data_IF_910768575229
#
_entry.id   IF_910768575229
#
_cell.length_a   1.000
_cell.length_b   1.000
_cell.length_c   1.000
_cell.angle_alpha   90.00
_cell.angle_beta   90.00
_cell.angle_gamma   90.00
#
_symmetry.space_group_name_H-M   'P 1'
#
loop_
_entity.id
_entity.type
_entity.pdbx_description
1 polymer ?
#
# COMPACT_ATOMS: atom_id res chain seq x y z
N UNK A 1 18.26 8.05 -0.39
CA UNK A 1 18.04 6.91 0.28
C UNK A 1 19.26 7.12 1.53
N UNK A 2 19.26 7.62 2.58
CA UNK A 2 20.21 7.70 3.96
C UNK A 2 20.37 6.68 4.29
N UNK A 3 19.84 5.48 4.59
CA UNK A 3 20.06 4.78 5.26
C UNK A 3 19.61 4.50 6.98
N UNK A 4 18.92 6.10 7.45
CA UNK A 4 18.92 6.18 8.19
C UNK A 4 17.24 6.26 9.01
N UNK A 5 16.39 5.59 7.95
CA UNK A 5 14.82 5.58 8.15
C UNK A 5 14.40 7.14 8.42
N UNK A 6 13.24 6.91 8.84
CA UNK A 6 12.17 8.52 8.74
C UNK A 6 12.81 9.78 9.46
N UNK A 7 12.92 10.36 9.33
CA UNK A 7 13.58 11.53 10.62
C UNK A 7 15.08 11.11 10.96
N UNK A 8 15.89 9.92 10.70
CA UNK A 8 17.05 9.88 10.80
C UNK A 8 17.43 9.40 12.24
N UNK A 9 16.13 8.52 12.76
CA UNK A 9 15.74 8.31 14.08
C UNK A 9 16.87 6.75 14.09
N UNK A 10 17.13 6.35 12.94
CA UNK A 10 18.07 4.50 13.03
C UNK A 10 16.54 3.85 13.18
N UNK A 11 15.58 3.58 13.42
CA UNK A 11 14.31 2.97 13.99
C UNK A 11 13.54 3.41 12.53
N UNK A 12 13.85 2.15 12.02
CA UNK A 12 13.19 2.17 10.48
C UNK A 12 12.10 1.00 10.16
N UNK A 13 10.93 0.82 10.30
CA UNK A 13 10.02 0.16 9.57
C UNK A 13 10.21 -0.08 7.90
N UNK A 14 10.64 -1.37 7.65
CA UNK A 14 10.41 -1.50 6.04
C UNK A 14 9.37 -1.57 5.93
N UNK A 15 9.12 -0.58 4.42
CA UNK A 15 7.63 -0.94 3.51
C UNK A 15 7.28 -2.30 3.31
N UNK A 16 6.12 -2.49 3.38
CA UNK A 16 5.85 -3.77 2.92
C UNK A 16 6.37 -5.02 2.23
N UNK A 17 6.86 -6.10 2.15
CA UNK A 17 7.41 -6.48 1.12
C UNK A 17 5.98 -8.07 0.84
N UNK A 18 5.55 -7.68 -0.17
CA UNK A 18 4.37 -8.51 -0.75
C UNK A 18 5.18 -9.83 -0.99
N UNK A 19 4.86 -10.88 -0.56
CA UNK A 19 5.25 -12.57 -0.75
C UNK A 19 5.89 -13.41 0.30
N UNK A 20 5.80 -13.97 0.50
CA UNK A 20 6.50 -15.40 1.72
C UNK A 20 7.52 -14.87 2.18
N UNK A 21 8.62 -14.70 1.49
CA UNK A 21 10.17 -14.43 2.25
C UNK A 21 10.89 -13.17 1.82
N UNK A 22 11.89 -12.72 2.68
CA UNK A 22 12.56 -11.03 2.66
C UNK A 22 13.59 -11.67 2.54
N UNK A 23 14.72 -10.99 1.77
CA UNK A 23 16.13 -11.08 1.82
C UNK A 23 16.43 -10.11 2.19
N UNK A 24 17.54 -10.06 3.60
CA UNK A 24 18.07 -8.43 4.37
C UNK A 24 19.55 -8.80 3.83
N UNK A 25 20.08 -7.26 3.27
CA UNK A 25 21.50 -7.78 2.39
C UNK A 25 22.24 -6.51 3.41
N UNK A 26 23.55 -6.40 4.37
CA UNK A 26 23.69 -6.03 4.84
C UNK A 26 24.99 -5.70 4.03
N UNK A 27 25.42 -4.87 4.06
CA UNK A 27 26.72 -4.39 3.27
C UNK A 27 27.71 -3.29 4.12
N UNK A 28 28.69 -3.70 4.64
CA UNK A 28 29.55 -2.89 5.20
C UNK A 28 31.00 -2.03 4.62
N UNK A 29 31.00 -1.11 5.48
CA UNK A 29 32.18 -0.31 4.73
C UNK A 29 33.04 -0.14 5.52
N UNK A 30 34.49 -0.75 4.98
CA UNK A 30 35.76 -0.43 5.95
C UNK A 30 36.21 -2.01 6.48
N UNK A 31 36.81 -1.97 7.01
CA UNK A 31 37.69 -3.26 7.99
C UNK A 31 36.54 -3.88 8.49
N UNK A 32 36.25 -4.90 8.81
CA UNK A 32 35.46 -6.05 9.61
C UNK A 32 36.12 -6.09 11.32
N UNK A 33 35.51 -5.00 11.92
CA UNK A 33 36.08 -5.61 13.88
C UNK A 33 34.67 -6.42 14.28
N UNK A 34 35.21 -6.80 14.81
CA UNK A 34 34.07 -8.46 15.72
C UNK A 34 33.33 -7.14 16.38
N UNK A 35 31.61 -7.72 15.85
CA UNK A 35 31.01 -6.90 16.66
C UNK A 35 29.40 -7.49 15.71
N UNK A 36 28.51 -6.81 15.92
CA UNK A 36 27.11 -6.95 15.37
C UNK A 36 26.68 -5.61 15.12
N UNK A 37 26.71 -5.86 13.45
CA UNK A 37 26.22 -4.79 12.36
C UNK A 37 25.11 -4.30 12.39
N UNK A 38 24.08 -5.29 12.92
CA UNK A 38 22.56 -4.24 12.82
C UNK A 38 21.18 -5.63 13.76
N UNK A 39 20.52 -4.86 14.55
CA UNK A 39 19.41 -6.11 15.08
C UNK A 39 18.24 -5.47 14.38
N UNK A 40 17.42 -6.79 13.90
CA UNK A 40 16.01 -6.73 13.63
C UNK A 40 15.13 -6.75 15.07
N UNK A 41 14.90 -5.88 15.39
CA UNK A 41 14.33 -5.87 16.76
C UNK A 41 12.79 -6.54 16.46
N UNK A 42 12.06 -6.76 15.76
CA UNK A 42 10.42 -7.51 15.48
C UNK A 42 10.41 -7.72 13.94
N UNK A 43 9.64 -8.13 13.57
CA UNK A 43 8.69 -8.00 12.08
C UNK A 43 7.21 -8.61 12.24
N UNK A 44 5.98 -8.03 11.80
CA UNK A 44 5.20 -8.55 11.21
C UNK A 44 4.51 -9.26 10.00
N UNK A 45 4.00 -10.05 10.19
CA UNK A 45 3.74 -11.11 8.91
C UNK A 45 1.79 -11.31 9.27
N UNK A 46 1.06 -11.13 8.46
CA UNK A 46 -0.71 -11.39 8.22
C UNK A 46 -0.82 -10.76 6.82
N UNK A 47 -1.93 -11.77 6.86
CA UNK A 47 -3.14 -11.12 5.76
C UNK A 47 -4.14 -10.06 6.99
N UNK A 48 -4.88 -9.35 6.44
CA UNK A 48 -5.70 -8.29 7.18
C UNK A 48 -6.92 -9.31 7.18
N UNK A 49 -7.44 -9.49 8.80
CA UNK A 49 -8.62 -10.24 8.82
C UNK A 49 -9.71 -9.37 8.39
N UNK A 50 -9.62 -9.35 7.07
CA UNK A 50 -11.09 -8.47 6.98
C UNK A 50 -12.55 -9.19 7.61
N UNK A 51 -12.79 -8.56 8.49
CA UNK A 51 -14.55 -8.74 8.94
C UNK A 51 -15.14 -8.48 7.72
N UNK A 52 -16.67 -9.20 7.53
CA UNK A 52 -17.70 -9.29 6.58
C UNK A 52 -17.74 -7.81 5.95
N UNK A 53 -17.71 -7.29 5.03
CA UNK A 53 -18.12 -6.42 4.27
C UNK A 53 -19.77 -6.52 3.77
N UNK A 54 -20.59 -5.44 4.00
CA UNK A 54 -21.74 -5.13 3.76
C UNK A 54 -22.25 -4.82 2.40
N UNK A 55 -22.39 -6.30 1.34
CA UNK A 55 -22.73 -5.11 -0.15
C UNK A 55 -24.02 -4.87 0.36
N UNK A 56 -24.23 -4.14 -0.67
CA UNK A 56 -25.58 -3.40 -0.45
C UNK A 56 -26.11 -3.55 -2.26
N UNK A 57 -27.31 -4.37 -1.98
CA UNK A 57 -28.12 -4.35 -3.76
C UNK A 57 -27.80 -5.71 -4.00
N UNK A 58 -27.94 -5.47 -5.57
CA UNK A 58 -28.37 -7.65 -5.81
C UNK A 58 -26.55 -8.11 -6.23
N UNK A 59 -25.77 -7.88 -4.82
CA UNK A 59 -24.03 -8.43 -4.58
C UNK A 59 -23.06 -7.68 -5.14
N UNK A 60 -22.07 -7.93 -5.01
CA UNK A 60 -20.75 -7.24 -5.70
C UNK A 60 -20.67 -6.23 -7.03
N UNK A 61 -20.92 -5.27 -7.59
CA UNK A 61 -20.82 -4.88 -8.56
C UNK A 61 -19.60 -3.91 -9.08
N UNK A 62 -18.46 -4.34 -8.47
CA UNK A 62 -17.39 -4.34 -8.60
C UNK A 62 -16.06 -4.55 -9.67
N UNK A 63 -15.54 -4.03 -10.23
CA UNK A 63 -14.53 -4.44 -11.73
C UNK A 63 -13.23 -3.97 -11.12
N UNK A 64 -12.02 -4.99 -11.41
CA UNK A 64 -11.07 -4.38 -11.52
C UNK A 64 -10.56 -3.19 -12.35
N UNK A 65 -9.77 -1.93 -11.67
CA UNK A 65 -9.46 -1.24 -12.24
C UNK A 65 -9.65 -0.89 -14.07
N UNK A 66 -8.47 -1.91 -14.37
CA UNK A 66 -8.01 -2.39 -15.23
C UNK A 66 -9.23 -3.14 -16.35
N UNK A 67 -10.32 -2.83 -15.84
CA UNK A 67 -11.23 -3.06 -16.51
C UNK A 67 -11.96 -1.99 -17.19
N UNK A 68 -11.47 -0.75 -16.99
CA UNK A 68 -12.27 0.74 -17.10
C UNK A 68 -10.74 1.36 -18.32
N UNK A 69 -9.77 0.78 -18.11
CA UNK A 69 -8.03 1.05 -19.09
C UNK A 69 -8.83 1.18 -20.51
N UNK A 70 -8.09 2.17 -21.04
CA UNK A 70 -8.33 2.78 -22.48
C UNK A 70 -8.24 1.19 -23.40
N UNK A 71 -8.77 1.33 -24.51
CA UNK A 71 -8.95 -0.10 -25.26
C UNK A 71 -9.80 -1.36 -24.86
N UNK A 72 -10.62 -1.00 -23.19
CA UNK A 72 -11.61 -2.06 -23.15
C UNK A 72 -13.15 -1.68 -23.41
N UNK A 73 -14.21 -2.58 -23.63
CA UNK A 73 -15.35 -2.44 -23.77
C UNK A 73 -15.78 -1.21 -22.90
N UNK A 74 -15.27 -1.21 -21.47
CA UNK A 74 -15.98 -0.07 -20.51
C UNK A 74 -15.36 0.71 -20.62
N UNK A 75 -13.96 1.33 -21.35
CA UNK A 75 -13.52 2.51 -21.45
C UNK A 75 -14.12 3.47 -21.98
N UNK A 76 -14.90 3.16 -22.90
CA UNK A 76 -16.28 3.94 -23.71
C UNK A 76 -17.62 4.33 -22.98
N UNK A 77 -17.76 3.44 -21.82
CA UNK A 77 -18.96 4.43 -21.04
C UNK A 77 -18.17 5.33 -20.11
N UNK A 78 -17.18 5.00 -19.62
CA UNK A 78 -16.24 5.61 -18.58
C UNK A 78 -15.33 6.04 -19.27
N UNK A 79 -14.45 7.28 -19.76
CA UNK A 79 -13.39 7.48 -20.38
C UNK A 79 -12.63 8.13 -20.02
N UNK A 80 -13.15 8.66 -18.35
CA UNK A 80 -12.49 9.36 -17.39
C UNK A 80 -11.98 8.62 -16.35
N UNK A 81 -12.57 7.04 -15.89
CA UNK A 81 -12.81 6.66 -14.54
C UNK A 81 -11.29 5.87 -14.27
N UNK A 82 -10.61 5.44 -15.45
CA UNK A 82 -9.14 4.92 -15.17
C UNK A 82 -8.00 5.68 -15.10
N UNK A 83 -8.20 7.26 -15.50
CA UNK A 83 -7.89 7.79 -15.98
C UNK A 83 -7.46 8.70 -14.33
N UNK A 84 -8.88 9.09 -13.54
CA UNK A 84 -9.20 9.88 -12.49
C UNK A 84 -8.46 8.69 -11.21
N UNK A 85 -8.71 7.61 -11.70
CA UNK A 85 -8.51 6.52 -10.24
C UNK A 85 -7.10 5.88 -10.44
N UNK A 86 -6.07 6.71 -11.02
CA UNK A 86 -4.64 6.83 -10.72
C UNK A 86 -3.91 8.16 -10.02
N UNK A 87 -5.45 8.73 -8.71
CA UNK A 87 -4.97 9.16 -8.10
C UNK A 87 -5.33 8.63 -6.78
N UNK A 88 -6.20 7.20 -6.92
CA UNK A 88 -6.33 6.44 -6.09
C UNK A 88 -5.17 5.84 -5.41
N UNK A 89 -5.35 5.29 -4.14
CA UNK A 89 -3.88 4.53 -3.31
C UNK A 89 -4.77 3.64 -2.77
N UNK A 90 -4.01 2.49 -2.25
CA UNK A 90 -4.17 1.69 -1.27
C UNK A 90 -3.47 2.20 0.04
N UNK A 91 -4.11 1.97 1.01
CA UNK A 91 -3.43 2.78 2.20
C UNK A 91 -3.18 1.52 3.32
N UNK A 92 -2.05 0.85 3.41
CA UNK A 92 -1.82 -0.27 4.14
C UNK A 92 -1.05 0.59 5.77
N UNK A 93 -2.53 0.00 6.62
CA UNK A 93 -2.04 1.38 7.61
C UNK A 93 -1.45 0.33 8.64
N UNK A 94 -0.49 0.64 9.63
CA UNK A 94 0.05 -0.19 10.89
C UNK A 94 0.32 -1.69 10.05
N UNK A 95 0.84 -1.90 9.04
CA UNK A 95 0.71 -3.51 8.53
C UNK A 95 -0.39 -4.08 8.80
N UNK A 96 -1.64 -3.91 9.09
CA UNK A 96 -2.60 -4.73 9.44
C UNK A 96 -3.47 -4.30 8.94
N UNK A 97 -4.33 -3.38 8.22
CA UNK A 97 -5.33 -3.40 7.53
C UNK A 97 -5.66 -1.98 6.54
N UNK A 98 -6.46 -2.44 5.89
CA UNK A 98 -6.55 -1.96 4.13
C UNK A 98 -7.49 -0.52 4.73
N UNK A 99 -6.99 1.04 3.91
CA UNK A 99 -8.39 2.25 3.31
C UNK A 99 -7.38 2.20 2.18
N UNK A 100 -8.76 3.62 2.01
CA UNK A 100 -8.75 3.98 0.96
C UNK A 100 -7.92 5.29 0.86
N UNK A 101 -7.16 5.98 0.16
CA UNK A 101 -6.63 7.09 0.00
C UNK A 101 -6.68 7.80 -1.80
N UNK A 102 -7.02 9.26 -1.34
CA UNK A 102 -7.04 9.95 -2.70
C UNK A 102 -5.75 11.10 -2.60
N UNK A 103 -5.23 11.29 -3.65
CA UNK A 103 -4.87 12.49 -3.73
C UNK A 103 -5.34 14.24 -4.03
N UNK A 104 -4.92 14.66 -3.01
CA UNK A 104 -5.41 16.00 -3.03
C UNK A 104 -5.04 17.31 -3.87
N UNK A 105 -5.56 17.11 -4.92
CA UNK A 105 -4.42 17.99 -6.15
C UNK A 105 -3.10 17.79 -6.46
N UNK A 106 -1.99 18.71 -6.37
CA UNK A 106 -0.46 18.40 -7.32
C UNK A 106 0.63 18.61 -6.05
N UNK A 107 0.30 18.95 -5.11
CA UNK A 107 0.78 19.04 -3.98
C UNK A 107 1.38 17.77 -3.02
N UNK A 108 1.12 16.76 -3.11
CA UNK A 108 1.37 15.77 -2.51
C UNK A 108 0.48 15.44 -0.92
N UNK A 109 -0.40 16.72 -1.08
CA UNK A 109 -1.36 16.11 -0.44
C UNK A 109 -2.37 14.63 -0.14
N UNK A 110 -2.99 14.06 0.92
CA UNK A 110 -3.45 12.54 0.16
C UNK A 110 -4.85 12.89 1.76
N UNK A 111 -5.79 12.98 1.15
CA UNK A 111 -7.05 12.61 1.98
C UNK A 111 -7.61 11.48 1.95
N UNK A 112 -8.26 10.81 3.29
CA UNK A 112 -8.91 9.36 3.42
C UNK A 112 -9.72 9.73 4.60
N UNK A 113 -11.02 8.67 4.50
CA UNK A 113 -11.45 8.82 6.25
C UNK A 113 -10.93 8.99 7.50
N UNK A 114 -11.84 9.67 8.07
CA UNK A 114 -10.79 9.66 9.74
C UNK A 114 -10.85 8.32 10.31
N UNK A 115 -12.41 7.24 10.27
CA UNK A 115 -11.65 6.39 11.29
C UNK A 115 -11.18 5.39 10.53
N UNK A 116 -10.29 5.86 9.46
CA UNK A 116 -9.06 4.72 8.97
C UNK A 116 -7.53 5.39 9.78
N UNK A 117 -7.59 6.32 10.40
CA UNK A 117 -6.65 7.09 11.62
C UNK A 117 -7.16 6.70 13.23
N UNK A 118 -7.23 6.28 13.99
CA UNK A 118 -7.29 5.73 15.65
C UNK A 118 -6.59 6.91 16.29
N UNK A 119 -5.16 7.00 15.67
CA UNK A 119 -3.65 8.22 16.39
C UNK A 119 -3.35 8.30 14.80
N UNK A 120 -2.35 9.51 15.37
CA UNK A 120 -1.82 10.38 14.09
C UNK A 120 -0.69 9.49 14.28
N UNK A 121 0.58 9.13 14.86
CA UNK A 121 1.63 8.19 14.61
C UNK A 121 1.51 7.19 13.78
N UNK A 122 -0.17 6.54 13.51
CA UNK A 122 -0.10 5.80 12.40
C UNK A 122 0.11 5.81 10.74
N UNK A 123 -0.10 7.31 10.58
CA UNK A 123 0.44 7.79 9.31
C UNK A 123 1.56 7.70 9.05
N UNK A 124 2.79 8.04 10.21
CA UNK A 124 4.35 7.66 10.33
C UNK A 124 4.71 5.82 9.79
N UNK A 125 3.52 4.93 9.85
CA UNK A 125 3.92 3.77 9.97
C UNK A 125 2.79 3.23 8.47
N UNK A 126 1.84 4.16 8.11
CA UNK A 126 1.42 4.08 6.93
C UNK A 126 1.88 3.91 5.22
N UNK A 127 2.06 2.17 4.96
CA UNK A 127 1.99 2.57 3.50
C UNK A 127 1.33 2.97 2.36
N UNK A 128 1.64 3.43 1.38
CA UNK A 128 0.75 4.69 0.47
C UNK A 128 1.14 3.74 -1.07
N UNK A 129 0.30 2.92 -1.75
CA UNK A 129 0.24 2.15 -2.88
C UNK A 129 -0.15 2.74 -3.86
N UNK A 130 -0.05 3.68 -4.90
CA UNK A 130 -0.30 3.73 -5.94
C UNK A 130 -0.55 2.74 -7.05
N UNK A 131 -1.35 2.38 -8.08
CA UNK A 131 -1.37 1.62 -9.07
C UNK A 131 -1.94 -0.17 -8.42
N UNK A 132 -2.06 0.05 -7.25
CA UNK A 132 -2.33 -1.50 -6.41
C UNK A 132 -3.59 -1.97 -7.35
N UNK A 133 -3.43 -2.08 -8.54
CA UNK A 133 -4.83 -3.02 -9.02
C UNK A 133 -3.86 -4.38 -10.11
N UNK A 134 -4.91 -5.35 -10.21
CA UNK A 134 -4.81 -6.32 -11.35
C UNK A 134 -3.71 -6.19 -12.66
N UNK A 135 -3.18 -6.92 -13.07
CA UNK A 135 -2.63 -7.29 -13.96
C UNK A 135 -3.93 -6.81 -15.48
N UNK A 136 -5.09 -7.39 -15.33
CA UNK A 136 -5.97 -7.29 -16.27
C UNK A 136 -7.41 -7.68 -15.85
N UNK A 137 -8.12 -7.02 -16.39
CA UNK A 137 -9.91 -7.10 -16.31
C UNK A 137 -10.33 -8.32 -16.08
N UNK A 138 -9.80 -9.44 -16.06
CA UNK A 138 -9.85 -11.25 -15.93
C UNK A 138 -9.17 -11.69 -14.81
N UNK A 139 -8.28 -10.54 -14.37
CA UNK A 139 -7.62 -11.02 -12.74
C UNK A 139 -8.23 -10.18 -11.78
N UNK A 140 -9.75 -11.22 -11.09
CA UNK A 140 -9.88 -10.29 -10.32
C UNK A 140 -9.71 -10.35 -8.99
N UNK A 141 -9.20 -10.27 -8.19
CA UNK A 141 -8.38 -10.26 -6.76
C UNK A 141 -9.86 -10.03 -5.46
N UNK A 142 -10.77 -11.18 -6.08
CA UNK A 142 -12.11 -12.02 -5.16
C UNK A 142 -11.41 -13.00 -4.67
N UNK A 143 -10.62 -12.62 -2.67
CA UNK A 143 -10.45 -13.80 -2.16
C UNK A 143 -10.75 -13.07 -0.68
#
# INVERSE_FOLDING_TARGET
YTGRGRDQSGTFIASFVPGSSVTVTYTSVGAATAGQGYRITGFSRGYPTMDQESICGDGDQSLPAKCYALGTNLSEGLPQAYATAQAVARLLINNTYLCTGWLGGSEGHLFTNHHCFEQEDWALTTDFEFAAESSSCSDQCET
#
